data_IF_853023391545
#
_entry.id   IF_853023391545
#
_cell.length_a   1.000
_cell.length_b   1.000
_cell.length_c   1.000
_cell.angle_alpha   90.00
_cell.angle_beta   90.00
_cell.angle_gamma   90.00
#
_symmetry.space_group_name_H-M   'P 1'
#
loop_
_entity.id
_entity.type
_entity.pdbx_description
1 polymer ?
#
# COMPACT_ATOMS: atom_id res chain seq x y z
N UNK A 1 33.29 45.39 14.18
CA UNK A 1 33.30 46.94 14.49
C UNK A 1 31.60 47.22 14.03
N UNK A 2 30.89 48.17 14.78
CA UNK A 2 30.31 48.92 15.50
C UNK A 2 28.69 48.73 15.20
N UNK A 3 28.37 48.29 16.18
CA UNK A 3 27.10 49.17 17.26
C UNK A 3 25.98 49.78 16.48
N UNK A 4 25.09 49.58 16.77
CA UNK A 4 24.27 50.23 17.97
C UNK A 4 23.04 50.33 18.25
N UNK A 5 22.46 49.59 19.18
CA UNK A 5 21.20 49.89 19.67
C UNK A 5 21.06 51.35 20.04
N UNK A 6 19.71 52.14 20.97
CA UNK A 6 18.44 51.90 21.35
C UNK A 6 17.30 52.80 21.01
N UNK A 7 17.00 51.93 21.83
CA UNK A 7 15.72 53.62 22.82
C UNK A 7 14.35 53.73 22.12
N UNK A 8 13.16 54.60 22.43
CA UNK A 8 12.56 54.13 23.51
C UNK A 8 10.69 54.61 23.54
N UNK A 9 10.47 54.10 23.75
CA UNK A 9 9.03 54.33 25.20
C UNK A 9 8.66 55.02 25.02
N UNK A 10 7.00 55.11 25.02
CA UNK A 10 6.07 56.05 25.80
C UNK A 10 4.88 55.34 25.96
N UNK A 11 4.20 54.45 26.61
CA UNK A 11 3.20 54.92 27.57
C UNK A 11 2.10 55.84 26.93
N UNK A 12 1.09 54.85 26.82
CA UNK A 12 -0.56 55.72 27.11
C UNK A 12 -1.63 55.00 27.22
N UNK A 13 -1.93 54.54 28.91
CA UNK A 13 -2.86 53.71 29.31
C UNK A 13 -3.67 54.69 28.60
N UNK A 14 -5.59 54.12 27.96
CA UNK A 14 -6.60 54.76 27.92
C UNK A 14 -7.55 53.15 28.12
N UNK A 15 -8.01 53.55 29.99
CA UNK A 15 -8.90 52.32 30.15
C UNK A 15 -10.02 53.14 29.60
N UNK A 16 -11.08 52.48 28.68
CA UNK A 16 -12.50 52.58 28.34
C UNK A 16 -12.96 51.47 29.07
N UNK A 17 -13.58 51.67 30.23
CA UNK A 17 -14.82 50.76 30.56
C UNK A 17 -15.80 50.24 29.44
N UNK A 18 -15.84 49.29 29.19
CA UNK A 18 -17.11 48.96 28.48
C UNK A 18 -17.69 47.89 28.90
N UNK A 19 -19.44 48.20 29.08
CA UNK A 19 -20.16 47.11 30.20
C UNK A 19 -20.34 46.04 29.56
N UNK A 20 -20.40 44.91 30.27
CA UNK A 20 -20.27 43.70 30.32
C UNK A 20 -21.50 43.70 29.74
N UNK A 21 -22.04 43.27 28.77
CA UNK A 21 -23.25 42.53 27.75
C UNK A 21 -23.29 41.37 28.02
N UNK A 22 -23.96 40.39 28.74
CA UNK A 22 -24.36 39.18 29.07
C UNK A 22 -25.10 38.68 27.85
N UNK A 23 -24.59 37.70 26.90
CA UNK A 23 -24.46 37.31 25.97
C UNK A 23 -25.02 36.23 26.60
N UNK A 24 -26.15 35.64 26.40
CA UNK A 24 -27.09 34.11 26.93
C UNK A 24 -26.40 33.46 25.96
N UNK A 25 -26.19 32.03 26.46
CA UNK A 25 -25.82 30.95 25.15
C UNK A 25 -26.95 30.85 24.50
N UNK A 26 -26.54 31.01 22.89
CA UNK A 26 -27.46 30.67 22.10
C UNK A 26 -27.27 29.29 21.51
N UNK A 27 -28.52 28.51 22.33
CA UNK A 27 -28.56 27.15 21.85
C UNK A 27 -28.32 27.07 20.55
N UNK A 28 -27.24 26.03 20.13
CA UNK A 28 -27.09 25.73 18.42
C UNK A 28 -28.38 24.52 18.58
N UNK A 29 -28.86 24.49 17.73
CA UNK A 29 -30.14 23.58 17.71
C UNK A 29 -29.19 22.13 17.50
N UNK A 30 -29.43 21.15 17.62
CA UNK A 30 -28.42 19.79 17.64
C UNK A 30 -28.40 19.10 16.53
N UNK A 31 -27.33 19.84 15.69
CA UNK A 31 -26.79 19.03 14.77
C UNK A 31 -26.64 17.66 14.49
N UNK A 32 -27.60 17.09 13.84
CA UNK A 32 -27.68 15.71 13.25
C UNK A 32 -26.45 15.27 13.30
N UNK A 33 -25.51 14.62 14.57
CA UNK A 33 -24.54 13.90 14.42
C UNK A 33 -24.52 12.59 13.28
N UNK A 34 -24.42 13.43 12.37
CA UNK A 34 -23.69 12.47 11.07
C UNK A 34 -22.56 11.30 11.23
N UNK A 35 -23.24 10.33 12.30
CA UNK A 35 -22.12 9.13 12.55
C UNK A 35 -21.94 8.99 11.57
N UNK A 36 -20.63 9.08 10.85
CA UNK A 36 -19.79 8.35 10.14
C UNK A 36 -20.34 7.16 10.27
N UNK A 37 -20.66 6.34 9.36
CA UNK A 37 -20.90 4.91 9.87
C UNK A 37 -19.38 4.57 9.16
N UNK A 38 -18.65 3.55 9.41
CA UNK A 38 -17.34 3.61 9.27
C UNK A 38 -18.13 2.89 7.47
N UNK A 39 -17.51 3.58 6.57
CA UNK A 39 -18.01 3.25 5.20
C UNK A 39 -16.76 1.80 5.56
N UNK A 40 -17.88 0.70 5.19
CA UNK A 40 -17.66 -1.03 4.97
C UNK A 40 -16.93 -0.18 3.59
N UNK A 41 -15.80 -0.77 3.42
CA UNK A 41 -14.91 -0.76 2.10
C UNK A 41 -15.55 -1.09 1.00
N UNK A 42 -16.24 -0.90 0.50
CA UNK A 42 -16.85 -1.48 -0.61
C UNK A 42 -16.14 -2.45 -1.18
N UNK A 43 -16.38 -3.96 -0.78
CA UNK A 43 -15.26 -5.09 -1.04
C UNK A 43 -15.46 -4.96 -2.91
N UNK A 44 -14.24 -4.94 -3.79
CA UNK A 44 -14.27 -4.48 -5.04
C UNK A 44 -14.02 -5.78 -5.87
N UNK A 45 -13.89 -6.96 -5.24
CA UNK A 45 -13.94 -8.53 -5.75
C UNK A 45 -14.95 -9.44 -4.64
N UNK A 46 -15.81 -10.46 -5.66
CA UNK A 46 -16.57 -10.97 -4.69
C UNK A 46 -15.67 -12.65 -4.33
N UNK A 47 -16.07 -13.41 -3.33
CA UNK A 47 -15.66 -14.61 -2.65
C UNK A 47 -15.31 -15.37 -4.03
N UNK A 48 -16.10 -15.51 -4.84
CA UNK A 48 -15.97 -16.22 -6.04
C UNK A 48 -14.68 -16.17 -7.17
N UNK A 49 -14.75 -14.46 -7.02
CA UNK A 49 -13.31 -13.93 -8.13
C UNK A 49 -12.19 -14.30 -7.17
N UNK A 50 -12.17 -13.92 -5.91
CA UNK A 50 -11.21 -14.34 -4.85
C UNK A 50 -10.55 -15.46 -4.85
N UNK A 51 -11.67 -16.96 -4.80
CA UNK A 51 -11.33 -18.19 -5.32
C UNK A 51 -10.62 -18.56 -6.38
N UNK A 52 -11.00 -18.05 -7.57
CA UNK A 52 -10.21 -18.10 -8.91
C UNK A 52 -9.09 -17.26 -9.30
N UNK A 53 -8.76 -16.03 -8.40
CA UNK A 53 -7.84 -14.97 -8.39
C UNK A 53 -6.44 -15.98 -7.92
N UNK A 54 -6.91 -16.32 -6.53
CA UNK A 54 -6.00 -16.94 -5.61
C UNK A 54 -5.39 -18.50 -5.85
N UNK A 55 -6.52 -19.50 -6.28
CA UNK A 55 -6.11 -20.81 -6.72
C UNK A 55 -4.84 -21.16 -7.38
N UNK A 56 -4.51 -20.88 -8.29
CA UNK A 56 -3.30 -20.53 -8.75
C UNK A 56 -1.79 -20.84 -7.88
N UNK A 57 -2.14 -19.85 -6.60
CA UNK A 57 -0.87 -19.51 -5.94
C UNK A 57 -1.23 -20.18 -4.30
N UNK A 58 -2.40 -20.47 -4.01
CA UNK A 58 -3.03 -21.02 -2.58
C UNK A 58 -1.83 -22.16 -1.86
N UNK A 59 -1.44 -22.91 -3.21
CA UNK A 59 -0.50 -24.11 -2.32
C UNK A 59 1.10 -23.82 -2.78
N UNK A 60 1.55 -22.38 -2.92
CA UNK A 60 2.56 -22.36 -2.77
C UNK A 60 3.10 -21.98 -1.24
N UNK A 61 4.06 -22.17 -0.85
CA UNK A 61 4.83 -21.86 0.33
C UNK A 61 4.74 -20.58 0.73
N UNK A 62 4.46 -20.35 1.98
CA UNK A 62 4.17 -18.76 2.36
C UNK A 62 5.24 -17.92 2.35
N UNK A 63 6.32 -18.45 2.41
CA UNK A 63 7.56 -17.32 2.26
C UNK A 63 7.26 -16.67 0.36
N UNK A 64 6.64 -17.93 -0.44
CA UNK A 64 6.75 -17.77 -1.89
C UNK A 64 5.65 -17.20 -2.48
N UNK A 65 4.51 -16.96 -1.26
CA UNK A 65 3.11 -16.83 -1.68
C UNK A 65 3.21 -15.26 -1.30
N UNK A 66 3.53 -14.62 -0.11
CA UNK A 66 3.95 -13.40 0.44
C UNK A 66 4.56 -12.84 -0.70
N UNK A 67 5.73 -13.11 -1.30
CA UNK A 67 6.31 -12.65 -2.51
C UNK A 67 5.36 -12.32 -3.96
N UNK A 68 4.57 -13.28 -3.75
CA UNK A 68 3.90 -12.80 -4.94
C UNK A 68 2.70 -12.39 -4.65
N UNK A 69 2.00 -12.24 -3.91
CA UNK A 69 1.31 -10.95 -3.45
C UNK A 69 2.02 -9.81 -3.67
N UNK A 70 2.98 -9.40 -2.88
CA UNK A 70 3.56 -8.11 -2.52
C UNK A 70 4.26 -7.85 -4.50
N UNK A 71 4.76 -8.61 -4.96
CA UNK A 71 4.94 -8.75 -6.50
C UNK A 71 4.04 -7.98 -7.66
N UNK A 72 3.05 -8.34 -7.02
CA UNK A 72 1.81 -8.58 -8.09
C UNK A 72 1.27 -6.75 -8.25
N UNK A 73 1.62 -6.33 -6.95
CA UNK A 73 0.89 -4.53 -7.41
C UNK A 73 1.88 -3.59 -7.63
N UNK A 74 3.45 -4.48 -8.41
CA UNK A 74 4.43 -3.62 -9.41
C UNK A 74 4.34 -4.64 -11.10
N UNK A 75 3.18 -4.69 -11.51
CA UNK A 75 2.83 -5.18 -12.61
C UNK A 75 3.87 -5.12 -13.51
N UNK A 76 4.59 -4.04 -14.00
CA UNK A 76 5.51 -3.21 -14.98
C UNK A 76 6.62 -3.84 -14.56
N UNK A 77 6.77 -3.99 -13.28
CA UNK A 77 8.27 -4.02 -13.04
C UNK A 77 8.49 -5.69 -13.08
N UNK A 78 7.67 -6.66 -12.77
CA UNK A 78 7.32 -8.12 -12.78
C UNK A 78 7.90 -8.58 -14.64
N UNK A 79 6.96 -7.48 -15.51
CA UNK A 79 7.29 -7.69 -17.14
C UNK A 79 8.87 -7.48 -17.59
N UNK A 80 9.36 -6.67 -16.81
CA UNK A 80 10.97 -5.88 -16.59
C UNK A 80 11.94 -7.17 -16.08
N UNK A 81 11.53 -6.79 -15.02
CA UNK A 81 12.62 -8.47 -14.49
C UNK A 81 12.40 -9.76 -15.07
N UNK A 82 11.08 -10.47 -15.84
CA UNK A 82 11.05 -11.35 -16.69
C UNK A 82 12.05 -11.07 -17.65
N UNK A 83 11.95 -10.46 -18.31
CA UNK A 83 12.36 -9.74 -19.42
C UNK A 83 14.38 -9.83 -19.56
N UNK A 84 14.29 -9.44 -18.01
CA UNK A 84 15.61 -8.97 -17.65
C UNK A 84 16.38 -11.02 -17.30
N UNK A 85 15.81 -11.37 -16.45
CA UNK A 85 16.25 -13.10 -16.53
C UNK A 85 16.10 -13.95 -17.54
N UNK A 86 15.19 -13.48 -18.49
CA UNK A 86 15.23 -14.26 -19.65
C UNK A 86 16.41 -14.43 -20.54
N UNK A 87 17.12 -12.77 -20.13
CA UNK A 87 18.40 -12.41 -20.97
C UNK A 87 19.55 -12.53 -20.27
N UNK A 88 19.45 -13.33 -19.08
CA UNK A 88 20.63 -13.85 -18.32
C UNK A 88 20.10 -15.05 -17.22
N UNK A 89 20.35 -16.16 -18.92
CA UNK A 89 19.50 -17.41 -17.91
C UNK A 89 20.92 -18.47 -17.27
N UNK A 90 22.42 -17.30 -17.05
CA UNK A 90 23.16 -18.42 -16.33
C UNK A 90 23.38 -17.75 -15.04
N UNK A 91 23.07 -16.36 -14.77
CA UNK A 91 22.25 -15.90 -13.08
C UNK A 91 21.96 -16.77 -12.27
N UNK A 92 22.53 -17.08 -11.07
CA UNK A 92 22.11 -18.33 -9.75
C UNK A 92 23.14 -17.66 -8.86
N UNK A 93 22.01 -17.60 -7.93
CA UNK A 93 22.46 -17.85 -6.51
C UNK A 93 23.41 -16.27 -6.10
N UNK A 94 24.44 -16.35 -5.60
CA UNK A 94 25.16 -14.90 -5.14
C UNK A 94 25.35 -14.07 -6.45
N UNK A 95 25.41 -14.36 -7.36
CA UNK A 95 25.86 -13.85 -8.70
C UNK A 95 24.68 -13.23 -9.41
N UNK A 96 23.29 -13.69 -9.19
CA UNK A 96 22.05 -13.52 -8.97
C UNK A 96 22.00 -11.84 -8.16
N UNK A 97 21.84 -12.15 -7.39
CA UNK A 97 21.88 -10.94 -6.19
C UNK A 97 22.67 -10.03 -6.36
N UNK A 98 24.33 -10.13 -6.68
CA UNK A 98 24.85 -8.69 -6.74
C UNK A 98 24.14 -8.33 -8.24
N UNK A 99 23.96 -9.25 -9.26
CA UNK A 99 23.49 -8.33 -11.00
C UNK A 99 22.17 -7.63 -10.21
N UNK A 100 21.22 -8.34 -9.52
CA UNK A 100 20.19 -7.36 -8.73
C UNK A 100 20.11 -6.31 -7.90
N UNK A 101 21.85 -5.76 -7.52
CA UNK A 101 21.73 -4.84 -6.70
C UNK A 101 21.53 -3.33 -7.51
N UNK A 102 21.68 -3.46 -8.87
CA UNK A 102 22.11 -2.52 -10.11
C UNK A 102 20.56 -2.10 -10.17
N UNK A 103 19.50 -3.24 -9.65
CA UNK A 103 18.29 -2.87 -10.58
C UNK A 103 17.28 -1.94 -9.00
N UNK A 104 16.77 -1.41 -9.38
CA UNK A 104 16.11 -0.55 -8.98
C UNK A 104 14.48 -0.87 -8.24
N UNK A 105 13.81 -2.46 -8.97
CA UNK A 105 12.65 -2.97 -8.45
C UNK A 105 12.21 -3.18 -7.11
N UNK A 106 10.86 -3.26 -6.68
CA UNK A 106 10.72 -3.70 -5.55
C UNK A 106 11.67 -5.10 -5.10
N UNK A 107 11.77 -4.99 -3.94
CA UNK A 107 12.37 -6.46 -3.03
C UNK A 107 11.52 -7.62 -3.54
N UNK A 108 10.16 -7.42 -3.41
CA UNK A 108 9.63 -8.38 -3.87
C UNK A 108 9.52 -9.28 -5.07
N UNK A 109 9.71 -8.21 -6.13
CA UNK A 109 9.87 -8.68 -7.18
C UNK A 109 11.47 -9.19 -7.97
N UNK A 110 12.57 -8.49 -6.93
CA UNK A 110 13.89 -9.19 -7.49
C UNK A 110 13.91 -10.40 -6.64
N UNK A 111 13.25 -10.93 -5.46
CA UNK A 111 13.01 -12.21 -4.96
C UNK A 111 12.72 -13.18 -5.77
N UNK A 112 11.27 -12.91 -6.63
CA UNK A 112 10.61 -13.80 -7.68
C UNK A 112 11.55 -14.08 -9.08
N UNK A 113 12.86 -13.24 -8.91
CA UNK A 113 13.65 -13.73 -9.72
C UNK A 113 14.49 -14.78 -9.63
N UNK A 114 14.55 -15.46 -8.63
CA UNK A 114 15.07 -16.38 -8.06
C UNK A 114 13.76 -18.01 -8.61
N UNK A 115 13.10 -17.41 -8.96
CA UNK A 115 11.59 -18.25 -9.43
C UNK A 115 11.42 -17.89 -10.71
N UNK A 116 12.07 -18.48 -11.76
CA UNK A 116 11.71 -17.57 -13.36
C UNK A 116 10.22 -18.28 -13.58
N UNK A 117 9.94 -19.35 -13.36
CA UNK A 117 8.82 -20.14 -13.58
C UNK A 117 7.45 -19.24 -13.10
N UNK A 118 7.18 -18.87 -11.67
CA UNK A 118 6.36 -17.71 -11.56
C UNK A 118 6.41 -16.68 -11.87
N UNK A 119 7.77 -15.93 -12.35
CA UNK A 119 7.58 -15.05 -12.90
C UNK A 119 7.23 -14.77 -14.30
N UNK A 120 7.63 -15.98 -15.20
CA UNK A 120 6.77 -15.59 -15.84
C UNK A 120 5.53 -16.24 -16.29
N UNK A 121 4.81 -16.87 -15.37
CA UNK A 121 3.36 -17.08 -15.27
C UNK A 121 3.08 -15.67 -14.90
N UNK A 122 3.37 -15.42 -14.30
CA UNK A 122 3.08 -13.67 -13.86
C UNK A 122 2.68 -12.97 -14.65
N UNK A 123 4.17 -12.25 -15.42
CA UNK A 123 4.06 -11.60 -17.00
C UNK A 123 3.57 -12.07 -17.93
N UNK A 124 3.34 -12.93 -18.11
CA UNK A 124 2.68 -13.79 -18.86
C UNK A 124 0.71 -13.60 -19.27
N UNK A 125 0.36 -13.57 -17.73
CA UNK A 125 -1.02 -13.00 -17.36
C UNK A 125 -0.65 -11.90 -16.82
N UNK A 126 -0.75 -10.97 -17.35
CA UNK A 126 -0.74 -9.66 -16.40
C UNK A 126 -2.17 -8.94 -16.15
N UNK A 127 -3.19 -9.11 -16.57
CA UNK A 127 -4.31 -9.38 -16.60
C UNK A 127 -4.82 -9.78 -14.97
N UNK A 128 -4.27 -10.82 -14.96
CA UNK A 128 -4.14 -11.54 -13.80
C UNK A 128 -3.62 -11.15 -12.78
N UNK A 129 -2.80 -10.92 -12.83
CA UNK A 129 -1.30 -10.41 -11.95
C UNK A 129 -1.90 -8.83 -11.23
N UNK A 130 -2.48 -8.01 -12.30
CA UNK A 130 -2.99 -6.65 -11.69
C UNK A 130 -4.36 -6.95 -11.02
N UNK A 131 -5.31 -8.00 -11.12
CA UNK A 131 -6.03 -8.29 -10.40
C UNK A 131 -5.75 -8.88 -9.31
N UNK A 132 -5.32 -9.41 -9.10
CA UNK A 132 -4.47 -10.12 -7.73
C UNK A 132 -3.65 -8.94 -7.01
N UNK A 133 -2.55 -8.17 -7.55
CA UNK A 133 -2.41 -7.00 -7.00
C UNK A 133 -3.53 -6.29 -6.44
N UNK A 134 -4.58 -5.49 -7.42
CA UNK A 134 -5.73 -4.95 -6.78
C UNK A 134 -6.64 -5.38 -5.59
N UNK A 135 -6.89 -6.80 -5.74
CA UNK A 135 -7.11 -7.20 -4.42
C UNK A 135 -6.51 -7.97 -3.48
N UNK A 136 -5.30 -8.21 -3.14
CA UNK A 136 -4.23 -7.47 -2.47
C UNK A 136 -4.36 -6.30 -1.71
N UNK A 137 -4.40 -5.23 -2.08
CA UNK A 137 -4.33 -3.72 -1.60
C UNK A 137 -5.97 -4.06 -1.14
N UNK A 138 -6.63 -4.22 -1.72
CA UNK A 138 -8.17 -3.57 -0.87
C UNK A 138 -8.66 -4.59 -0.17
N UNK A 139 -8.17 -5.43 -0.38
CA UNK A 139 -8.77 -6.86 1.18
C UNK A 139 -7.89 -7.81 1.00
N UNK A 140 -6.71 -7.35 1.52
CA UNK A 140 -5.83 -8.47 2.57
C UNK A 140 -6.45 -9.69 2.90
N UNK A 141 -7.10 -9.28 4.02
CA UNK A 141 -7.82 -10.32 4.93
C UNK A 141 -8.42 -10.93 4.21
N UNK A 142 -9.32 -10.89 3.37
CA UNK A 142 -10.15 -11.65 2.69
C UNK A 142 -9.75 -12.86 1.57
N UNK A 143 -8.63 -12.33 0.99
CA UNK A 143 -7.36 -12.87 0.08
C UNK A 143 -6.18 -13.92 0.89
N UNK A 144 -6.01 -13.50 2.21
CA UNK A 144 -5.27 -14.48 2.89
C UNK A 144 -6.55 -15.91 3.51
N UNK A 145 -7.25 -15.13 3.98
CA UNK A 145 -8.80 -15.94 4.11
C UNK A 145 -8.89 -17.23 3.29
N UNK A 146 -9.07 -16.37 1.80
CA UNK A 146 -8.92 -17.60 1.05
C UNK A 146 -8.37 -18.15 0.53
N UNK A 147 -6.88 -17.85 0.80
CA UNK A 147 -5.93 -18.89 0.56
C UNK A 147 -5.84 -20.15 1.74
N UNK A 148 -5.77 -19.81 2.87
CA UNK A 148 -6.46 -20.60 4.03
C UNK A 148 -7.29 -21.78 3.82
N UNK A 149 -8.48 -21.52 2.58
CA UNK A 149 -9.95 -22.26 2.41
C UNK A 149 -9.82 -23.08 1.08
N UNK A 150 -9.04 -22.39 0.82
CA UNK A 150 -8.15 -23.71 -0.67
C UNK A 150 -7.32 -24.54 -0.40
N UNK A 151 -6.43 -23.73 0.77
CA UNK A 151 -5.13 -24.83 1.32
C UNK A 151 -6.18 -26.12 1.99
N UNK A 152 -7.05 -26.04 2.56
CA UNK A 152 -7.76 -26.56 3.49
C UNK A 152 -8.82 -28.09 2.80
N UNK A 153 -9.25 -27.54 1.42
CA UNK A 153 -9.80 -28.22 0.43
C UNK A 153 -8.80 -29.27 -0.47
N UNK A 154 -7.59 -28.93 -0.34
CA UNK A 154 -6.74 -29.61 -1.06
C UNK A 154 -5.99 -30.72 -0.63
#
# INVERSE_FOLDING_TARGET
>A
MTRLKPLIAALLCVALAMPATAQSPAQQPPQPSTAAAPSAEAKTFSQAELDQLVAPIALFPDALLAQVLMASTYPIELVYADRWIAGNPGLKGTALEDALQSQTWDPAVKSLTAFPQVLQMMSSKLDWTQKLGDAFLAQQTDVMATVQTLRAKA
#
